data_IF_746271783074
#
_entry.id   IF_746271783074
#
_cell.length_a   1.000
_cell.length_b   1.000
_cell.length_c   1.000
_cell.angle_alpha   90.00
_cell.angle_beta   90.00
_cell.angle_gamma   90.00
#
_symmetry.space_group_name_H-M   'P 1'
#
loop_
_entity.id
_entity.type
_entity.pdbx_description
1 polymer ?
#
# COMPACT_ATOMS: atom_id res chain seq x y z
N UNK A 1 7.98 23.99 -18.37
CA UNK A 1 6.61 23.58 -19.08
C UNK A 1 6.76 22.30 -19.39
N UNK A 2 7.67 21.38 -19.69
CA UNK A 2 7.79 20.26 -20.11
C UNK A 2 7.74 19.23 -18.67
N UNK A 3 8.51 20.28 -17.78
CA UNK A 3 9.17 19.20 -16.50
C UNK A 3 7.81 18.93 -15.71
N UNK A 4 6.97 19.55 -15.38
CA UNK A 4 5.19 19.37 -14.38
C UNK A 4 4.79 18.59 -15.60
N UNK A 5 4.70 18.04 -16.77
CA UNK A 5 3.98 17.14 -17.18
C UNK A 5 4.69 15.74 -17.35
N UNK A 6 6.32 16.39 -17.06
CA UNK A 6 7.10 14.53 -17.58
C UNK A 6 7.13 14.27 -15.51
N UNK A 7 7.36 15.09 -14.62
CA UNK A 7 6.67 14.36 -13.82
C UNK A 7 5.36 13.93 -13.08
N UNK A 8 4.29 14.66 -13.77
CA UNK A 8 2.90 14.11 -13.02
C UNK A 8 2.52 12.39 -13.99
N UNK A 9 3.58 12.13 -15.46
CA UNK A 9 3.06 11.23 -16.18
C UNK A 9 4.50 10.11 -15.18
N UNK A 10 5.76 10.39 -14.95
CA UNK A 10 6.47 9.72 -13.55
C UNK A 10 5.58 9.26 -12.77
N UNK A 11 4.66 9.97 -11.87
CA UNK A 11 3.69 10.04 -10.91
C UNK A 11 2.83 8.88 -10.92
N UNK A 12 2.11 9.34 -12.26
CA UNK A 12 1.39 8.19 -12.68
C UNK A 12 1.65 6.48 -13.28
N UNK A 13 2.66 6.98 -13.89
CA UNK A 13 3.59 5.56 -13.77
C UNK A 13 3.72 4.61 -12.48
N UNK A 14 4.46 5.12 -11.64
CA UNK A 14 4.51 4.89 -10.36
C UNK A 14 3.52 4.34 -9.17
N UNK A 15 2.18 5.20 -9.79
CA UNK A 15 1.57 4.68 -9.17
C UNK A 15 0.92 3.27 -9.30
N UNK A 16 0.33 3.61 -10.89
CA UNK A 16 0.32 1.97 -11.66
C UNK A 16 0.93 0.93 -11.22
N UNK A 17 2.47 1.26 -10.58
CA UNK A 17 4.10 0.12 -10.92
C UNK A 17 2.92 -0.30 -9.33
N UNK A 18 3.16 0.89 -8.43
CA UNK A 18 2.62 0.33 -6.77
C UNK A 18 1.30 -0.53 -6.42
N UNK A 19 0.69 -0.05 -7.20
CA UNK A 19 -0.93 -0.94 -6.94
C UNK A 19 -0.72 -1.91 -7.64
N UNK A 20 -0.44 -2.55 -8.77
CA UNK A 20 -0.05 -3.93 -9.57
C UNK A 20 0.77 -4.19 -8.78
N UNK A 21 2.06 -4.25 -8.11
CA UNK A 21 2.70 -5.19 -7.85
C UNK A 21 2.88 -5.44 -6.28
N UNK A 22 1.52 -4.15 -5.81
CA UNK A 22 0.78 -4.94 -4.24
C UNK A 22 0.20 -5.79 -4.28
N UNK A 23 -1.14 -5.80 -5.69
CA UNK A 23 -2.53 -6.60 -5.81
C UNK A 23 -1.58 -7.76 -5.92
N UNK A 24 -0.62 -8.09 -6.81
CA UNK A 24 0.14 -9.84 -7.27
C UNK A 24 1.09 -9.71 -6.31
N UNK A 25 1.64 -9.52 -5.62
CA UNK A 25 2.71 -9.31 -4.57
C UNK A 25 1.61 -10.30 -3.60
N UNK A 26 1.15 -9.24 -2.81
CA UNK A 26 -0.48 -9.47 -1.87
C UNK A 26 -1.20 -11.43 -2.26
N UNK A 27 -1.14 -11.07 -3.25
CA UNK A 27 -2.21 -11.96 -4.01
C UNK A 27 -1.60 -13.53 -4.00
N UNK A 28 0.09 -13.50 -4.00
CA UNK A 28 0.96 -14.65 -4.24
C UNK A 28 0.82 -14.95 -2.87
N UNK A 29 1.26 -14.23 -1.56
CA UNK A 29 1.68 -14.43 -0.36
C UNK A 29 -0.18 -15.24 0.33
N UNK A 30 -1.32 -14.38 0.00
CA UNK A 30 -2.27 -14.91 0.53
C UNK A 30 -2.90 -16.45 0.05
N UNK A 31 -2.62 -16.60 -1.17
CA UNK A 31 -2.61 -17.52 -1.88
C UNK A 31 -2.23 -18.76 -1.20
N UNK A 32 -1.48 -18.59 -0.37
CA UNK A 32 -1.11 -19.85 0.56
C UNK A 32 -0.81 -19.82 1.88
N UNK A 33 -0.75 -18.36 2.59
CA UNK A 33 -1.46 -18.15 3.67
C UNK A 33 -2.59 -18.59 4.14
N UNK A 34 -3.87 -18.15 2.99
CA UNK A 34 -4.97 -18.38 3.08
C UNK A 34 -5.65 -19.69 3.70
N UNK A 35 -4.53 -20.86 2.84
CA UNK A 35 -4.59 -22.50 3.71
C UNK A 35 -4.80 -22.50 5.02
N UNK A 36 -5.64 -23.95 5.35
CA UNK A 36 -5.91 -23.88 7.51
C UNK A 36 -4.46 -24.14 7.54
N UNK A 37 -3.73 -25.08 6.56
CA UNK A 37 -2.66 -25.85 6.88
C UNK A 37 -1.45 -24.92 5.96
N UNK A 38 -1.26 -23.94 6.73
CA UNK A 38 -0.49 -22.89 5.59
C UNK A 38 1.10 -23.22 5.97
N UNK A 39 1.37 -23.84 7.02
CA UNK A 39 2.64 -24.18 7.55
C UNK A 39 3.22 -25.25 6.78
N UNK A 40 2.51 -26.13 6.22
CA UNK A 40 2.96 -27.23 5.38
C UNK A 40 3.26 -26.88 3.88
N UNK A 41 2.89 -25.68 3.43
CA UNK A 41 2.46 -25.20 2.34
C UNK A 41 3.68 -24.12 1.92
N UNK A 42 3.80 -22.94 3.00
CA UNK A 42 4.95 -22.24 2.68
C UNK A 42 6.39 -22.61 2.21
N UNK A 43 7.00 -23.49 2.90
CA UNK A 43 8.05 -23.99 2.82
C UNK A 43 8.53 -24.63 1.02
N UNK A 44 7.65 -25.38 0.92
CA UNK A 44 7.61 -26.43 -0.55
C UNK A 44 7.64 -24.97 -1.16
N UNK A 45 6.42 -24.02 -1.01
CA UNK A 45 6.31 -22.85 -2.28
C UNK A 45 6.87 -21.45 -1.89
N UNK A 46 8.08 -21.53 -1.01
CA UNK A 46 8.83 -20.73 -0.56
C UNK A 46 9.25 -19.51 -2.02
N UNK A 47 9.35 -20.10 -2.94
CA UNK A 47 9.81 -19.36 -4.14
C UNK A 47 8.73 -18.02 -4.35
N UNK A 48 7.58 -19.06 -4.54
CA UNK A 48 6.21 -17.89 -4.91
C UNK A 48 6.17 -16.42 -3.47
N UNK A 49 6.32 -17.13 -2.06
CA UNK A 49 6.31 -16.25 -0.84
C UNK A 49 6.91 -15.13 -1.22
N UNK A 50 8.60 -15.53 -1.85
CA UNK A 50 9.92 -15.15 -2.10
C UNK A 50 9.38 -14.11 -3.14
N UNK A 51 8.97 -14.04 -4.34
CA UNK A 51 8.42 -13.15 -4.94
C UNK A 51 7.32 -12.41 -4.60
N UNK A 52 6.71 -12.48 -4.13
CA UNK A 52 5.69 -11.85 -3.09
C UNK A 52 5.79 -10.78 -2.33
N UNK A 53 6.75 -11.30 -1.73
CA UNK A 53 7.33 -10.00 -0.95
C UNK A 53 8.32 -9.05 -1.46
N UNK A 54 9.30 -9.29 -2.71
CA UNK A 54 9.79 -8.31 -3.67
C UNK A 54 9.04 -8.01 -4.37
N UNK A 55 7.51 -8.06 -4.95
CA UNK A 55 6.48 -7.44 -5.11
C UNK A 55 6.07 -6.35 -4.59
N UNK A 56 5.89 -6.63 -3.23
CA UNK A 56 5.50 -5.86 -1.83
C UNK A 56 6.36 -4.76 -2.04
N UNK A 57 7.98 -4.79 -2.20
CA UNK A 57 9.12 -3.95 -1.77
C UNK A 57 9.44 -3.41 -2.86
N UNK A 58 8.98 -3.57 -4.29
CA UNK A 58 8.64 -2.31 -5.64
C UNK A 58 7.54 -1.78 -5.27
N UNK A 59 6.44 -1.97 -4.76
CA UNK A 59 5.54 -1.15 -3.83
C UNK A 59 5.87 -0.05 -3.09
N UNK A 60 6.42 -0.36 -2.47
CA UNK A 60 7.06 0.67 -1.24
C UNK A 60 7.72 1.50 -1.87
N UNK A 61 8.49 0.98 -2.94
CA UNK A 61 9.69 1.73 -3.03
C UNK A 61 9.42 2.92 -4.59
N UNK A 62 7.98 2.37 -5.24
CA UNK A 62 7.12 2.28 -5.78
C UNK A 62 6.61 4.16 -5.42
N UNK A 63 5.77 3.83 -3.84
CA UNK A 63 4.93 4.63 -3.23
C UNK A 63 6.39 5.96 -2.65
N UNK A 64 7.58 6.05 -2.20
CA UNK A 64 8.11 6.55 -1.71
C UNK A 64 8.24 7.28 -3.63
N UNK A 65 8.74 6.84 -4.17
CA UNK A 65 8.81 7.70 -5.68
C UNK A 65 7.79 8.42 -6.13
N UNK A 66 6.56 7.96 -5.90
CA UNK A 66 5.37 9.20 -6.20
C UNK A 66 5.81 10.47 -5.45
N UNK A 67 5.60 9.97 -4.15
CA UNK A 67 6.27 11.20 -3.23
C UNK A 67 7.14 12.51 -3.88
N UNK A 68 8.10 12.00 -3.99
CA UNK A 68 9.35 12.68 -4.89
C UNK A 68 8.76 13.31 -6.08
N UNK A 69 8.35 12.50 -6.78
CA UNK A 69 8.03 13.05 -8.56
C UNK A 69 6.44 14.15 -7.96
N UNK A 70 6.05 14.16 -6.62
CA UNK A 70 4.94 15.00 -6.69
C UNK A 70 5.38 16.34 -5.97
N UNK A 71 6.02 16.29 -5.05
CA UNK A 71 6.84 16.76 -4.35
C UNK A 71 6.94 18.11 -5.22
N UNK A 72 7.72 18.76 -6.37
CA UNK A 72 8.20 19.87 -7.04
C UNK A 72 7.00 20.60 -7.07
N UNK A 73 5.52 19.70 -7.23
CA UNK A 73 4.35 20.24 -7.82
C UNK A 73 3.62 20.58 -6.51
N UNK A 74 3.51 19.94 -5.34
CA UNK A 74 2.72 20.42 -4.16
C UNK A 74 3.02 21.47 -3.97
N UNK A 75 4.75 21.41 -3.68
CA UNK A 75 5.44 22.60 -2.68
C UNK A 75 5.02 23.66 -2.67
N UNK A 76 4.66 24.05 -4.54
CA UNK A 76 4.31 25.53 -4.77
C UNK A 76 2.76 25.91 -4.60
N UNK A 77 1.84 25.18 -3.70
CA UNK A 77 0.83 25.32 -3.58
C UNK A 77 0.79 25.27 -2.04
N UNK A 78 1.19 24.62 -1.26
CA UNK A 78 1.74 24.13 0.42
C UNK A 78 2.84 23.25 0.90
N UNK A 79 4.10 24.07 0.93
CA UNK A 79 5.31 23.49 1.27
C UNK A 79 5.15 22.47 2.41
N UNK A 80 4.25 22.60 3.57
CA UNK A 80 4.45 21.77 4.85
C UNK A 80 3.40 20.47 4.51
N UNK A 81 2.15 20.83 3.97
CA UNK A 81 1.63 19.62 3.45
C UNK A 81 2.49 18.64 2.47
N UNK A 82 3.70 18.87 1.40
CA UNK A 82 4.35 18.64 0.53
C UNK A 82 4.74 17.85 1.13
N UNK A 83 5.87 18.48 2.37
CA UNK A 83 6.76 17.71 2.91
C UNK A 83 6.12 16.65 3.87
N UNK A 84 5.16 16.55 4.53
CA UNK A 84 4.39 15.75 5.33
C UNK A 84 4.24 14.79 4.33
N UNK A 85 3.77 14.66 3.08
CA UNK A 85 3.08 13.86 1.86
C UNK A 85 4.16 13.37 1.87
N UNK A 86 5.49 13.54 1.44
CA UNK A 86 6.90 12.65 1.48
C UNK A 86 7.17 11.58 3.19
N UNK A 87 7.28 12.90 4.02
CA UNK A 87 7.29 11.84 5.10
C UNK A 87 6.54 10.84 5.44
N UNK A 88 5.16 10.78 5.71
CA UNK A 88 3.84 9.70 5.39
C UNK A 88 4.20 8.77 4.53
N UNK A 89 4.93 9.08 3.43
CA UNK A 89 5.03 8.12 2.30
C UNK A 89 6.26 6.99 2.58
N UNK A 90 7.36 7.82 3.51
CA UNK A 90 8.17 7.13 3.44
C UNK A 90 8.14 6.08 4.59
N UNK A 91 6.83 6.71 5.54
CA UNK A 91 6.29 5.97 7.25
C UNK A 91 5.79 5.09 6.90
N UNK A 92 4.70 5.08 5.70
CA UNK A 92 4.01 3.87 5.41
C UNK A 92 5.11 2.66 4.76
N UNK A 93 5.94 3.44 3.95
CA UNK A 93 6.78 2.17 2.86
C UNK A 93 7.38 1.62 4.17
N UNK A 94 8.01 2.01 5.11
CA UNK A 94 8.69 1.61 6.26
C UNK A 94 7.85 -0.15 6.78
N UNK A 95 6.98 0.39 7.65
CA UNK A 95 5.72 -0.06 7.93
C UNK A 95 5.52 -1.23 7.47
N UNK A 96 5.11 -1.08 5.92
CA UNK A 96 5.16 -1.68 5.22
C UNK A 96 6.25 -3.22 4.46
N UNK A 97 7.53 -2.48 4.74
CA UNK A 97 8.36 -3.22 4.86
C UNK A 97 8.57 -4.18 6.11
N UNK A 98 7.97 -3.75 6.84
CA UNK A 98 8.14 -4.49 8.14
C UNK A 98 7.18 -5.46 8.32
N UNK A 99 6.26 -5.23 7.81
CA UNK A 99 5.03 -6.43 7.35
C UNK A 99 5.60 -7.37 6.49
N UNK A 100 6.31 -6.86 5.46
CA UNK A 100 6.79 -7.89 4.63
C UNK A 100 7.50 -8.90 4.81
N UNK A 101 7.82 -8.56 6.16
CA UNK A 101 9.68 -9.54 7.14
C UNK A 101 9.03 -10.83 7.89
N UNK A 102 7.39 -10.83 8.17
CA UNK A 102 6.24 -11.41 8.49
C UNK A 102 6.90 -13.35 7.86
N UNK A 103 6.12 -12.89 6.19
CA UNK A 103 5.86 -13.89 5.58
C UNK A 103 7.39 -15.19 5.06
N UNK A 104 8.23 -14.20 4.88
CA UNK A 104 9.71 -14.79 5.21
C UNK A 104 10.04 -15.27 6.54
N UNK A 105 9.83 -14.88 7.37
CA UNK A 105 10.01 -15.55 8.70
C UNK A 105 8.84 -16.78 8.82
N UNK A 106 7.76 -17.22 8.31
CA UNK A 106 7.13 -17.99 7.81
C UNK A 106 7.81 -19.12 7.01
N UNK A 107 8.48 -18.75 6.29
CA UNK A 107 9.45 -19.83 5.14
C UNK A 107 10.47 -20.99 5.96
N UNK A 108 10.77 -19.82 7.03
CA UNK A 108 11.73 -20.92 8.08
C UNK A 108 10.84 -21.68 8.82
N UNK A 109 10.11 -20.98 9.89
CA UNK A 109 8.78 -21.42 10.24
C UNK A 109 8.51 -22.73 10.14
N UNK A 110 8.02 -22.87 8.69
CA UNK A 110 7.04 -23.64 8.15
C UNK A 110 8.45 -25.08 7.67
N UNK A 111 9.35 -24.51 7.16
CA UNK A 111 10.80 -25.78 7.01
C UNK A 111 11.23 -26.76 8.50
N UNK A 112 11.00 -25.85 9.44
CA UNK A 112 11.43 -26.43 10.66
C UNK A 112 10.22 -27.19 11.35
N UNK A 113 8.70 -26.79 10.95
CA UNK A 113 7.42 -27.13 11.46
C UNK A 113 7.43 -29.02 10.64
N UNK A 114 7.98 -28.66 9.28
CA UNK A 114 7.53 -29.93 8.59
C UNK A 114 9.09 -30.55 8.92
N UNK A 115 9.95 -30.38 9.66
CA UNK A 115 11.54 -31.44 9.82
C UNK A 115 11.17 -31.90 11.23
N UNK A 116 10.62 -31.18 11.95
CA UNK A 116 10.37 -31.46 13.39
C UNK A 116 9.10 -32.83 13.73
N UNK A 117 7.75 -32.20 13.03
CA UNK A 117 6.75 -33.33 13.00
C UNK A 117 5.93 -33.02 14.15
N UNK A 118 5.42 -33.57 14.61
CA UNK A 118 4.21 -33.84 15.37
C UNK A 118 4.80 -33.32 17.20
N UNK A 119 5.59 -33.30 17.50
CA UNK A 119 5.80 -33.39 19.11
C UNK A 119 6.04 -31.66 19.48
N UNK A 120 6.52 -31.16 18.00
CA UNK A 120 6.70 -29.66 18.35
C UNK A 120 5.73 -28.71 17.54
N UNK A 121 4.57 -29.23 17.25
CA UNK A 121 3.75 -28.78 16.32
C UNK A 121 3.13 -27.27 16.44
N UNK A 122 2.31 -27.22 18.09
CA UNK A 122 1.69 -26.51 18.60
C UNK A 122 2.71 -25.02 18.68
N UNK A 123 4.10 -25.05 19.02
CA UNK A 123 4.62 -23.95 18.64
C UNK A 123 4.88 -22.88 17.46
N UNK A 124 5.09 -23.73 16.56
CA UNK A 124 5.20 -23.41 14.55
C UNK A 124 3.91 -22.66 14.60
N UNK A 125 2.58 -22.68 15.24
CA UNK A 125 1.34 -22.74 14.72
C UNK A 125 1.12 -21.57 15.90
N UNK A 126 1.45 -21.23 16.67
CA UNK A 126 1.76 -20.25 17.70
C UNK A 126 2.68 -19.14 16.95
N UNK A 127 3.78 -19.55 16.52
CA UNK A 127 4.99 -18.40 15.83
C UNK A 127 4.14 -17.81 14.80
N UNK A 128 3.58 -18.89 14.40
CA UNK A 128 3.08 -19.07 12.64
C UNK A 128 1.36 -17.82 12.88
N UNK A 129 0.77 -18.16 13.53
CA UNK A 129 -0.18 -17.00 13.50
C UNK A 129 -0.13 -15.83 13.82
N UNK A 130 0.84 -15.43 15.12
CA UNK A 130 1.32 -14.27 15.31
C UNK A 130 1.96 -13.51 14.33
N UNK A 131 2.85 -14.28 13.43
CA UNK A 131 3.45 -13.41 11.76
C UNK A 131 2.45 -12.84 11.01
N UNK A 132 1.12 -14.05 11.39
CA UNK A 132 0.10 -13.48 9.90
C UNK A 132 -0.68 -12.71 10.61
N UNK A 133 -0.85 -12.65 11.81
CA UNK A 133 -1.18 -11.38 12.69
C UNK A 133 -0.51 -10.21 12.54
N UNK A 134 0.77 -10.24 12.78
CA UNK A 134 1.71 -9.15 12.10
C UNK A 134 1.84 -8.50 11.01
N UNK A 135 1.44 -9.60 9.99
CA UNK A 135 1.51 -8.93 8.83
C UNK A 135 0.20 -7.67 8.63
N UNK A 136 -0.79 -8.63 9.12
CA UNK A 136 -1.90 -7.78 8.66
C UNK A 136 -2.40 -6.83 9.57
N UNK A 137 -1.51 -6.56 10.80
CA UNK A 137 -1.48 -5.13 11.89
C UNK A 137 -0.45 -4.35 11.02
N UNK A 138 0.55 -4.62 10.62
CA UNK A 138 1.31 -3.62 9.60
C UNK A 138 0.71 -3.00 8.53
N UNK A 139 -0.11 -4.20 7.53
CA UNK A 139 -0.83 -3.45 7.03
C UNK A 139 -1.86 -2.18 7.31
N UNK A 140 -2.66 -2.50 8.30
CA UNK A 140 -3.42 -1.09 8.83
C UNK A 140 -3.18 -0.35 8.95
N UNK A 141 -1.84 -0.72 10.08
CA UNK A 141 -0.92 0.85 10.29
C UNK A 141 -0.92 1.52 9.39
N UNK A 142 -0.08 1.28 8.16
CA UNK A 142 0.20 1.56 7.16
C UNK A 142 -0.81 2.06 6.18
N UNK A 143 -2.17 1.61 6.13
CA UNK A 143 -3.39 2.00 5.62
C UNK A 143 -4.04 3.47 6.29
N UNK A 144 -3.42 3.51 7.65
CA UNK A 144 -4.13 4.46 8.39
C UNK A 144 -3.02 5.76 7.95
N UNK A 145 -1.67 5.50 7.76
CA UNK A 145 -0.88 6.29 7.67
C UNK A 145 -0.78 7.22 6.41
N UNK A 146 -1.33 6.15 5.52
CA UNK A 146 -1.56 6.29 3.84
C UNK A 146 -2.96 7.26 4.05
N UNK A 147 -4.09 6.89 4.21
CA UNK A 147 -5.34 7.63 4.45
C UNK A 147 -5.38 8.98 5.23
N UNK A 148 -4.76 9.29 6.33
CA UNK A 148 -4.73 10.49 7.19
C UNK A 148 -3.98 11.47 6.15
N UNK A 149 -2.13 11.05 5.73
CA UNK A 149 -2.17 12.31 4.56
C UNK A 149 -2.34 12.39 3.44
N UNK A 150 -3.16 11.18 2.93
CA UNK A 150 -3.96 11.66 1.31
C UNK A 150 -4.94 11.96 1.56
N UNK A 151 -5.82 12.58 2.40
CA UNK A 151 -6.60 13.42 2.52
C UNK A 151 -6.35 14.42 2.37
N UNK A 152 -5.16 14.76 3.18
CA UNK A 152 -4.67 16.27 2.66
C UNK A 152 -3.89 16.62 1.77
N UNK A 153 -3.70 15.49 1.05
CA UNK A 153 -2.93 15.63 -0.33
C UNK A 153 -4.26 15.75 -1.30
N UNK A 154 -5.53 15.15 -1.20
CA UNK A 154 -6.69 15.50 -1.50
C UNK A 154 -7.02 16.30 -1.31
N UNK A 155 -7.12 17.45 -0.45
CA UNK A 155 -7.60 18.67 -0.22
C UNK A 155 -6.73 19.40 -1.13
N UNK A 156 -5.45 19.35 -0.66
CA UNK A 156 -4.09 20.48 -1.83
C UNK A 156 -4.91 20.20 -3.05
N UNK A 157 -5.15 19.25 -3.80
CA UNK A 157 -5.79 18.57 -5.23
C UNK A 157 -6.72 19.93 -5.58
N UNK A 158 -7.92 19.54 -4.43
CA UNK A 158 -9.00 20.03 -4.72
C UNK A 158 -9.30 21.32 -4.47
N UNK A 159 -8.38 22.21 -3.65
CA UNK A 159 -7.98 24.06 -3.83
C UNK A 159 -7.13 23.88 -4.89
N UNK A 160 -6.13 23.49 -5.19
CA UNK A 160 -4.99 24.02 -6.08
C UNK A 160 -6.00 23.91 -7.74
N UNK A 161 -6.57 23.16 -8.01
CA UNK A 161 -7.56 22.52 -9.16
C UNK A 161 -6.10 21.96 -10.41
N UNK A 162 -5.44 21.65 -9.42
CA UNK A 162 -4.64 20.49 -10.23
C UNK A 162 -4.84 19.34 -11.10
N UNK A 163 -5.80 18.85 -10.86
CA UNK A 163 -6.59 17.82 -11.38
C UNK A 163 -8.31 18.96 -11.23
N UNK A 164 -9.11 17.83 -12.18
CA UNK A 164 -10.79 18.07 -12.04
C UNK A 164 -11.29 18.26 -10.23
N UNK A 165 -11.97 18.92 -10.07
CA UNK A 165 -12.32 18.62 -8.67
C UNK A 165 -13.29 17.02 -8.70
N UNK A 166 -14.16 17.03 -9.05
CA UNK A 166 -15.06 15.47 -8.59
C UNK A 166 -13.95 14.34 -8.85
N UNK A 167 -12.56 14.26 -9.43
CA UNK A 167 -11.90 13.21 -9.04
C UNK A 167 -10.92 13.63 -7.75
N UNK A 168 -10.84 14.84 -7.44
CA UNK A 168 -10.22 15.33 -5.92
C UNK A 168 -11.18 14.53 -4.95
N UNK A 169 -12.68 15.09 -5.39
CA UNK A 169 -13.50 14.51 -4.00
C UNK A 169 -13.80 13.22 -3.97
N UNK A 170 -13.49 12.30 -5.04
CA UNK A 170 -13.60 10.97 -5.34
C UNK A 170 -12.46 10.22 -4.45
N UNK A 171 -11.55 10.93 -4.63
CA UNK A 171 -10.02 10.41 -4.00
C UNK A 171 -9.80 10.88 -2.38
N UNK A 172 -10.82 11.88 -1.69
CA UNK A 172 -10.93 12.48 -0.66
C UNK A 172 -12.07 11.21 -0.42
N UNK A 173 -13.12 10.82 -0.83
CA UNK A 173 -14.08 9.74 -0.43
C UNK A 173 -12.94 8.19 -0.22
N UNK A 174 -11.98 7.72 -1.40
CA UNK A 174 -11.84 6.63 -1.14
C UNK A 174 -10.99 6.72 0.01
N UNK A 175 -10.08 7.78 0.16
CA UNK A 175 -8.89 7.50 1.52
C UNK A 175 -9.88 7.74 2.73
N UNK A 176 -10.73 8.75 2.82
CA UNK A 176 -11.69 8.54 4.33
C UNK A 176 -12.21 7.37 4.21
N UNK A 177 -12.49 6.23 3.22
CA UNK A 177 -13.53 4.75 3.47
C UNK A 177 -12.09 3.95 3.88
N UNK A 178 -11.13 3.88 2.95
CA UNK A 178 -10.08 3.36 3.48
C UNK A 178 -8.87 3.84 4.93
N UNK A 179 -8.92 5.08 5.57
CA UNK A 179 -8.76 5.33 6.50
C UNK A 179 -9.86 4.59 8.14
N UNK A 180 -11.22 5.05 7.85
CA UNK A 180 -12.07 4.16 8.48
C UNK A 180 -12.17 2.78 8.50
N UNK A 181 -12.05 1.91 7.37
CA UNK A 181 -11.75 -0.05 7.36
C UNK A 181 -10.70 0.47 8.45
N UNK A 182 -9.30 0.87 8.07
CA UNK A 182 -7.89 0.35 8.58
C UNK A 182 -8.23 0.53 10.08
N UNK A 183 -8.84 1.58 10.37
CA UNK A 183 -9.01 1.75 12.00
C UNK A 183 -10.40 0.98 12.53
N UNK A 184 -10.96 0.40 12.24
CA UNK A 184 -12.34 -0.60 12.44
C UNK A 184 -11.92 -2.06 11.95
N UNK A 185 -11.18 -2.30 11.48
CA UNK A 185 -10.40 -3.43 11.33
C UNK A 185 -9.17 -3.77 12.45
N UNK A 186 -8.89 -2.71 13.24
CA UNK A 186 -7.57 -2.69 14.53
C UNK A 186 -8.75 -3.07 15.41
N UNK A 187 -9.88 -2.56 15.84
CA UNK A 187 -10.77 -2.28 16.97
C UNK A 187 -11.59 -3.48 16.35
N UNK A 188 -11.43 -4.28 15.83
CA UNK A 188 -11.69 -5.95 15.55
C UNK A 188 -13.21 -5.91 14.54
N UNK A 189 -13.51 -4.77 14.29
CA UNK A 189 -14.55 -5.13 13.21
C UNK A 189 -14.45 -5.24 11.94
N UNK A 190 -14.77 -6.55 11.60
CA UNK A 190 -14.78 -6.69 9.58
C UNK A 190 -15.45 -5.82 8.93
N UNK A 191 -14.27 -5.13 8.33
CA UNK A 191 -14.86 -4.02 7.50
C UNK A 191 -15.42 -4.88 5.87
N UNK A 192 -14.77 -5.88 5.54
CA UNK A 192 -14.64 -6.44 4.62
C UNK A 192 -14.04 -5.55 3.46
N UNK A 193 -14.34 -6.09 2.01
CA UNK A 193 -13.58 -5.53 0.92
C UNK A 193 -14.65 -3.76 0.27
N UNK A 194 -15.59 -3.35 1.38
CA UNK A 194 -16.54 -2.56 0.61
C UNK A 194 -16.04 -1.17 0.63
N UNK A 195 -15.38 -0.57 1.98
CA UNK A 195 -14.79 0.31 2.00
C UNK A 195 -13.61 0.54 1.23
N UNK A 196 -12.78 -0.17 0.76
CA UNK A 196 -11.34 -0.28 0.11
C UNK A 196 -11.88 0.06 -1.31
N UNK A 197 -13.03 -0.45 -1.87
CA UNK A 197 -13.28 -0.26 -2.98
C UNK A 197 -12.88 1.56 -3.89
N UNK A 198 -13.77 2.29 -3.09
CA UNK A 198 -13.61 3.33 -3.91
C UNK A 198 -12.16 4.25 -3.65
N UNK A 199 -11.14 3.94 -2.78
CA UNK A 199 -9.49 3.94 -2.88
C UNK A 199 -8.93 3.33 -3.87
N UNK A 200 -9.39 1.59 -3.68
CA UNK A 200 -8.66 1.65 -5.13
C UNK A 200 -9.23 1.48 -6.35
N UNK A 201 -10.86 2.33 -6.74
CA UNK A 201 -10.91 3.04 -8.07
C UNK A 201 -10.23 4.16 -8.00
N UNK A 202 -9.94 5.26 -7.19
CA UNK A 202 -9.17 6.12 -7.13
C UNK A 202 -7.75 6.05 -7.38
N UNK A 203 -7.25 5.03 -6.93
CA UNK A 203 -5.74 4.41 -7.33
C UNK A 203 -5.82 4.13 -8.92
N UNK A 204 -6.66 3.61 -9.00
CA UNK A 204 -6.50 3.67 -10.94
C UNK A 204 -6.84 4.82 -11.61
N UNK A 205 -8.04 5.48 -11.46
CA UNK A 205 -8.62 7.02 -12.13
C UNK A 205 -7.54 8.05 -12.48
N UNK A 206 -6.77 8.09 -10.90
CA UNK A 206 -6.01 9.10 -10.82
C UNK A 206 -4.70 8.97 -11.67
N UNK A 207 -3.73 8.18 -11.42
CA UNK A 207 -2.40 7.66 -12.52
C UNK A 207 -2.62 7.56 -13.77
N UNK A 208 -3.98 6.95 -14.18
CA UNK A 208 -4.55 6.95 -15.80
C UNK A 208 -4.52 8.35 -16.36
N UNK A 209 -5.27 9.51 -15.26
CA UNK A 209 -5.48 10.82 -15.62
C UNK A 209 -4.40 12.16 -15.78
N UNK A 210 -3.09 10.88 -14.64
CA UNK A 210 -1.97 11.82 -14.93
C UNK A 210 -0.97 11.81 -15.52
N UNK A 211 -1.36 10.57 -16.24
CA UNK A 211 -0.64 9.89 -17.82
C UNK A 211 -0.66 10.10 -18.92
N UNK A 212 -2.46 10.73 -19.09
CA UNK A 212 -2.80 10.87 -20.23
C UNK A 212 -3.23 12.56 -20.29
N UNK A 213 -3.31 13.28 -19.05
CA UNK A 213 -3.53 14.55 -19.03
C UNK A 213 -3.11 15.65 -18.61
N UNK A 214 -2.11 15.21 -17.48
CA UNK A 214 -1.15 15.84 -16.43
C UNK A 214 -2.14 16.67 -15.53
N UNK A 215 -1.34 17.59 -14.81
CA UNK A 215 -2.02 18.45 -14.05
C UNK A 215 -2.17 20.07 -15.01
N UNK A 216 -3.45 20.33 -14.39
CA UNK A 216 -3.95 21.37 -14.90
C UNK A 216 -2.76 22.68 -14.74
N UNK A 217 -2.79 23.92 -15.67
CA UNK A 217 -2.34 24.51 -15.21
C UNK A 217 -2.72 25.84 -14.34
N UNK A 218 -2.26 26.34 -13.39
CA UNK A 218 -2.60 27.51 -12.47
C UNK A 218 -3.71 28.22 -13.61
N UNK A 219 -4.67 28.86 -13.66
CA UNK A 219 -4.89 30.05 -14.39
C UNK A 219 -4.36 31.32 -13.79
N UNK A 220 -3.36 32.01 -14.33
CA UNK A 220 -2.46 33.43 -14.13
C UNK A 220 -3.64 34.25 -14.32
#
# INVERSE_FOLDING_TARGET
MNSTIKSARIAGILFLIATVTYMLGNGLIEAILNNPDYLLHVYPHKTQVSIGVLLEFINSTAAVGIAIALFPILKKHNEQIALGYVAFRIIEAVILIVGAICPLLLIHASKEYIAVGAPAASYFQTIGSLAIQGKFLSFQLAMIVLGLYSLLLCYLLYRSKLIPRFLSIFGFIGYASLLTSALLEIFGHSTGMLLFIPGALFEILFPIWLIVKGFNKPSS
#
